data_IF_873754837640
#
_entry.id   IF_873754837640
#
_cell.length_a   1.000
_cell.length_b   1.000
_cell.length_c   1.000
_cell.angle_alpha   90.00
_cell.angle_beta   90.00
_cell.angle_gamma   90.00
#
_symmetry.space_group_name_H-M   'P 1'
#
loop_
_entity.id
_entity.type
_entity.pdbx_description
1 polymer ?
#
# COMPACT_ATOMS: atom_id res chain seq x y z
N UNK A 1 0.17 0.98 20.91
CA UNK A 1 0.35 1.96 19.36
C UNK A 1 0.99 1.55 18.23
N UNK A 2 2.57 0.46 18.32
CA UNK A 2 2.90 0.15 17.82
C UNK A 2 2.32 -1.08 16.39
N UNK A 3 1.23 -2.06 17.30
CA UNK A 3 0.51 -2.91 16.31
C UNK A 3 -0.39 -2.79 14.98
N UNK A 4 -0.18 -1.24 15.07
CA UNK A 4 -1.15 -1.09 14.15
C UNK A 4 -0.25 -0.64 12.79
N UNK A 5 0.82 -0.32 12.35
CA UNK A 5 1.82 -0.32 11.53
C UNK A 5 2.10 -1.89 11.28
N UNK A 6 2.98 -2.76 11.98
CA UNK A 6 2.94 -3.67 11.95
C UNK A 6 1.68 -4.55 11.17
N UNK A 7 0.42 -4.55 11.59
CA UNK A 7 -0.26 -4.88 10.58
C UNK A 7 -0.84 -4.47 9.67
N UNK A 8 -0.48 -3.31 8.89
CA UNK A 8 -0.72 -2.38 8.13
C UNK A 8 0.20 -3.24 7.01
N UNK A 9 1.53 -3.00 7.24
CA UNK A 9 3.10 -3.95 6.55
C UNK A 9 2.43 -5.22 6.26
N UNK A 10 2.47 -6.04 7.60
CA UNK A 10 1.79 -7.69 7.07
C UNK A 10 0.66 -7.69 6.09
N UNK A 11 -0.54 -6.55 5.86
CA UNK A 11 -1.84 -6.72 5.39
C UNK A 11 -1.42 -6.36 4.04
N UNK A 12 -0.39 -5.45 3.89
CA UNK A 12 -0.09 -5.32 2.52
C UNK A 12 0.37 -5.45 1.74
N UNK A 13 1.41 -5.83 1.95
CA UNK A 13 2.87 -7.01 1.51
C UNK A 13 2.34 -8.43 1.61
N UNK A 14 1.79 -8.46 2.22
CA UNK A 14 1.09 -10.34 2.12
C UNK A 14 0.26 -10.41 1.13
N UNK A 15 -0.82 -9.15 0.99
CA UNK A 15 -1.95 -9.08 0.15
C UNK A 15 -1.07 -8.67 -0.98
N UNK A 16 -0.10 -7.70 -1.30
CA UNK A 16 0.49 -7.65 -2.58
C UNK A 16 1.32 -8.80 -2.98
N UNK A 17 2.36 -9.39 -2.66
CA UNK A 17 2.78 -10.53 -2.76
C UNK A 17 2.20 -11.68 -3.09
N UNK A 18 0.73 -11.88 -2.69
CA UNK A 18 0.56 -13.26 -2.40
C UNK A 18 -0.90 -13.22 -4.10
N UNK A 19 -1.05 -11.61 -4.34
CA UNK A 19 -2.07 -10.91 -5.41
C UNK A 19 -0.71 -11.27 -6.30
N UNK A 20 0.40 -10.98 -6.42
CA UNK A 20 1.71 -11.17 -7.67
C UNK A 20 1.86 -12.41 -7.59
N UNK A 21 1.81 -13.38 -6.90
CA UNK A 21 1.83 -14.74 -6.82
C UNK A 21 1.05 -14.91 -7.26
N UNK A 22 -0.27 -14.96 -7.12
CA UNK A 22 -1.97 -15.67 -8.14
C UNK A 22 -1.13 -15.47 -9.36
N UNK A 23 -0.84 -13.95 -9.80
CA UNK A 23 -1.30 -13.77 -11.42
C UNK A 23 -0.12 -14.47 -12.08
N UNK A 24 0.99 -15.29 -11.16
CA UNK A 24 2.35 -15.36 -11.84
C UNK A 24 3.20 -14.03 -12.76
N UNK A 25 2.66 -13.22 -12.01
CA UNK A 25 3.40 -12.13 -12.83
C UNK A 25 4.75 -12.08 -12.35
N UNK A 26 6.03 -12.06 -13.18
CA UNK A 26 7.37 -11.78 -13.07
C UNK A 26 7.60 -9.90 -12.30
N UNK A 27 7.05 -9.99 -12.78
CA UNK A 27 6.75 -8.27 -12.34
C UNK A 27 6.08 -7.69 -11.50
N UNK A 28 6.15 -7.35 -10.12
CA UNK A 28 5.24 -7.16 -9.08
C UNK A 28 4.05 -5.75 -8.85
N UNK A 29 3.38 -6.41 -9.70
CA UNK A 29 2.34 -4.78 -10.39
C UNK A 29 1.73 -4.16 -9.68
N UNK A 30 0.98 -5.48 -8.58
CA UNK A 30 0.03 -5.20 -7.53
C UNK A 30 0.85 -4.84 -6.58
N UNK A 31 1.92 -4.90 -6.15
CA UNK A 31 2.42 -4.30 -5.21
C UNK A 31 2.98 -2.70 -5.66
N UNK A 32 3.17 -2.69 -6.55
CA UNK A 32 3.40 -1.14 -7.50
C UNK A 32 2.04 -0.52 -6.93
N UNK A 33 1.19 -0.81 -7.46
CA UNK A 33 -0.59 0.08 -7.60
C UNK A 33 -0.87 0.04 -6.27
N UNK A 34 -0.36 -0.49 -5.20
CA UNK A 34 -0.56 -0.06 -4.03
C UNK A 34 0.18 0.71 -3.30
N UNK A 35 1.74 0.73 -3.33
CA UNK A 35 2.30 1.73 -3.45
C UNK A 35 1.86 3.18 -3.95
N UNK A 36 1.41 2.85 -5.46
CA UNK A 36 0.66 4.19 -6.10
C UNK A 36 -0.45 5.00 -5.19
N UNK A 37 -1.33 3.81 -5.18
CA UNK A 37 -2.67 4.13 -4.43
C UNK A 37 -2.43 4.68 -3.09
N UNK A 38 -1.27 4.19 -2.31
CA UNK A 38 -0.79 4.59 -0.55
C UNK A 38 -0.26 6.08 -0.73
N UNK A 39 0.53 6.37 -2.09
CA UNK A 39 1.32 7.39 -1.73
C UNK A 39 0.00 8.88 -2.47
N UNK A 40 -0.73 8.31 -3.28
CA UNK A 40 -1.83 9.43 -3.54
C UNK A 40 -2.65 9.65 -3.04
N UNK A 41 -3.19 8.81 -1.57
CA UNK A 41 -3.90 9.10 -0.53
C UNK A 41 -2.97 9.56 0.25
N UNK A 42 -1.51 9.35 0.79
CA UNK A 42 -0.97 10.26 1.73
C UNK A 42 -0.69 11.65 0.91
N UNK A 43 -0.32 11.61 -0.07
CA UNK A 43 -0.31 13.45 -0.90
C UNK A 43 -1.82 13.71 -0.76
N UNK A 44 -2.89 13.26 -0.86
CA UNK A 44 -4.26 13.78 -0.98
C UNK A 44 -4.57 14.11 0.85
N UNK A 45 -4.41 13.37 2.19
CA UNK A 45 -4.63 13.92 3.04
C UNK A 45 -3.28 14.85 3.55
N UNK A 46 -2.39 14.74 2.87
CA UNK A 46 -1.30 15.77 3.46
C UNK A 46 -1.69 17.16 2.91
N UNK A 47 -2.63 17.15 1.59
CA UNK A 47 -2.88 18.27 1.42
C UNK A 47 -4.02 19.24 1.83
N UNK A 48 -5.34 18.07 2.14
CA UNK A 48 -6.42 18.05 2.61
C UNK A 48 -6.02 18.60 4.55
N UNK A 49 -5.25 18.43 5.27
CA UNK A 49 -4.39 18.81 6.37
C UNK A 49 -4.02 20.07 6.22
N UNK A 50 -3.17 20.68 5.27
CA UNK A 50 -2.81 22.00 5.00
C UNK A 50 -4.01 22.91 4.74
N UNK A 51 -4.73 22.49 3.86
CA UNK A 51 -5.77 23.29 4.02
C UNK A 51 -6.56 23.68 5.05
N UNK A 52 -6.73 22.78 5.97
CA UNK A 52 -7.56 22.79 7.23
C UNK A 52 -6.79 23.90 8.34
#
# INVERSE_FOLDING_TARGET
>A
MAGKMILIILAFTFGGYKLDEQVKIEFPVFTLIFILLGVSLAIYSMIKDLLK
#
